data_IF_366554410991
#
_entry.id   IF_366554410991
#
_cell.length_a   1.000
_cell.length_b   1.000
_cell.length_c   1.000
_cell.angle_alpha   90.00
_cell.angle_beta   90.00
_cell.angle_gamma   90.00
#
_symmetry.space_group_name_H-M   'P 1'
#
loop_
_entity.id
_entity.type
_entity.pdbx_description
1 polymer ?
#
# COMPACT_ATOMS: atom_id res chain seq x y z
N UNK A 1 22.02 15.21 -3.11
CA UNK A 1 22.61 15.24 -4.38
C UNK A 1 21.96 16.17 -5.36
N UNK A 2 21.31 16.90 -6.06
CA UNK A 2 20.10 17.34 -6.63
C UNK A 2 21.04 17.63 -7.73
N UNK A 3 20.37 17.48 -8.92
CA UNK A 3 20.72 17.84 -10.05
C UNK A 3 21.01 19.04 -10.70
N UNK A 4 22.06 20.09 -10.78
CA UNK A 4 22.78 21.19 -10.96
C UNK A 4 21.78 21.56 -12.29
N UNK A 5 20.68 22.06 -12.68
CA UNK A 5 19.53 22.54 -13.42
C UNK A 5 19.83 23.69 -14.53
N UNK A 6 19.82 23.63 -15.21
CA UNK A 6 19.97 24.98 -16.00
C UNK A 6 18.70 25.96 -15.61
N UNK A 7 18.43 27.41 -15.33
CA UNK A 7 17.53 27.92 -15.20
C UNK A 7 16.75 27.69 -16.42
N UNK A 8 15.09 27.70 -16.30
CA UNK A 8 14.57 27.79 -17.68
C UNK A 8 14.88 29.25 -18.30
N UNK A 9 15.19 29.13 -19.40
CA UNK A 9 15.26 30.06 -20.83
C UNK A 9 14.13 30.42 -21.25
N UNK A 10 13.72 31.45 -21.65
CA UNK A 10 13.06 31.84 -22.61
C UNK A 10 13.61 31.49 -24.18
N UNK A 11 12.94 30.82 -24.92
CA UNK A 11 13.14 31.06 -26.41
C UNK A 11 14.11 32.00 -26.98
N UNK A 12 13.56 33.00 -26.42
CA UNK A 12 14.24 34.50 -27.13
C UNK A 12 15.56 34.45 -26.37
N UNK A 13 15.94 34.32 -24.78
CA UNK A 13 16.88 33.95 -24.33
C UNK A 13 18.13 33.05 -25.14
N UNK A 14 17.59 31.93 -25.06
CA UNK A 14 18.26 31.23 -26.05
C UNK A 14 18.95 31.46 -27.19
N UNK A 15 17.88 31.73 -28.39
CA UNK A 15 18.60 33.01 -29.47
C UNK A 15 19.68 33.36 -29.05
N UNK A 16 19.49 35.05 -28.27
CA UNK A 16 20.26 35.73 -27.72
C UNK A 16 21.35 35.32 -27.62
N UNK A 17 21.43 34.09 -26.64
CA UNK A 17 22.98 33.50 -26.28
C UNK A 17 23.68 32.75 -27.05
N UNK A 18 22.95 32.23 -28.17
CA UNK A 18 23.23 31.26 -29.40
C UNK A 18 24.23 32.35 -30.39
N UNK A 19 23.44 33.78 -30.15
CA UNK A 19 24.20 34.73 -31.31
C UNK A 19 24.89 35.21 -30.53
N UNK A 20 25.40 35.60 -29.29
CA UNK A 20 26.44 36.16 -28.67
C UNK A 20 27.48 35.43 -27.79
N UNK A 21 27.36 34.13 -28.38
CA UNK A 21 28.30 33.10 -27.95
C UNK A 21 28.82 32.86 -26.18
N UNK A 22 28.03 32.87 -25.44
CA UNK A 22 28.04 32.80 -24.32
C UNK A 22 28.30 31.31 -23.61
N UNK A 23 28.80 30.75 -23.68
CA UNK A 23 29.12 29.19 -23.15
C UNK A 23 28.75 28.71 -22.03
N UNK A 24 28.66 29.75 -20.97
CA UNK A 24 28.54 29.80 -19.84
C UNK A 24 26.98 29.10 -19.55
N UNK A 25 26.60 27.88 -19.30
CA UNK A 25 25.43 27.55 -18.78
C UNK A 25 24.87 28.12 -17.10
N UNK A 26 24.15 28.57 -17.25
CA UNK A 26 24.14 29.48 -15.73
C UNK A 26 23.54 28.65 -14.83
N UNK A 27 24.18 27.06 -14.55
CA UNK A 27 23.70 26.15 -13.84
C UNK A 27 23.11 26.21 -12.29
N UNK A 28 22.33 26.61 -11.89
CA UNK A 28 21.98 26.99 -10.58
C UNK A 28 21.95 25.37 -9.85
N UNK A 29 22.25 25.66 -8.52
CA UNK A 29 22.09 24.56 -7.57
C UNK A 29 20.45 24.42 -7.11
N UNK A 30 19.75 23.51 -7.53
CA UNK A 30 18.29 23.33 -7.24
C UNK A 30 18.30 22.51 -5.91
N UNK A 31 19.57 22.40 -5.09
CA UNK A 31 19.12 21.42 -3.57
C UNK A 31 18.06 22.06 -2.84
N UNK A 32 17.32 21.66 -2.26
CA UNK A 32 16.59 21.40 -1.03
C UNK A 32 16.84 21.52 0.05
N UNK A 33 17.09 22.70 1.05
CA UNK A 33 17.81 23.45 1.95
C UNK A 33 16.97 23.26 3.08
N UNK A 34 17.14 23.15 4.44
CA UNK A 34 16.07 23.06 5.48
C UNK A 34 16.42 24.73 5.92
N UNK A 35 15.13 25.41 5.88
CA UNK A 35 15.68 26.94 5.92
C UNK A 35 16.46 27.35 7.01
N UNK A 36 17.02 28.52 7.62
CA UNK A 36 18.08 28.89 8.83
C UNK A 36 17.11 28.83 9.99
N UNK A 37 17.33 27.88 11.20
CA UNK A 37 16.36 28.37 12.21
C UNK A 37 15.19 27.14 12.42
N UNK A 38 15.60 26.09 11.15
CA UNK A 38 14.47 24.85 10.72
C UNK A 38 15.16 23.90 11.58
N UNK A 39 14.81 23.15 12.31
CA UNK A 39 14.80 21.90 13.31
C UNK A 39 13.80 20.53 13.32
N UNK A 40 14.04 19.30 12.47
CA UNK A 40 13.17 18.68 12.94
C UNK A 40 13.71 16.73 12.68
N UNK A 41 12.95 15.95 13.27
CA UNK A 41 13.36 14.70 12.84
C UNK A 41 12.70 13.95 11.88
N UNK A 42 13.67 12.98 11.25
CA UNK A 42 13.77 12.21 9.87
C UNK A 42 12.41 11.83 10.32
N UNK A 43 11.59 10.95 9.97
CA UNK A 43 10.85 10.00 10.26
C UNK A 43 10.24 9.09 9.29
N UNK A 44 10.93 9.01 8.17
CA UNK A 44 10.53 8.52 6.75
C UNK A 44 11.06 8.80 5.82
N UNK A 45 12.00 8.01 5.28
CA UNK A 45 12.63 8.35 3.48
C UNK A 45 12.29 7.37 2.76
N UNK A 46 11.50 7.58 1.47
CA UNK A 46 11.19 6.95 0.37
C UNK A 46 12.04 7.58 -0.97
N UNK A 47 12.48 6.62 -1.34
CA UNK A 47 13.01 6.53 -2.61
C UNK A 47 12.59 6.20 -3.68
N UNK A 48 12.58 6.69 -4.85
CA UNK A 48 12.36 6.10 -6.30
C UNK A 48 13.25 6.48 -7.16
N UNK A 49 13.42 5.20 -7.70
CA UNK A 49 14.18 4.90 -8.60
C UNK A 49 14.03 5.00 -10.13
N UNK A 50 14.30 5.62 -10.97
CA UNK A 50 13.44 5.83 -12.24
C UNK A 50 13.93 3.90 -13.28
N UNK A 51 12.73 3.76 -13.59
CA UNK A 51 13.27 2.07 -14.45
C UNK A 51 14.53 1.71 -15.22
N UNK A 52 14.87 1.00 -15.33
CA UNK A 52 16.29 0.41 -15.78
C UNK A 52 17.59 0.90 -14.80
N UNK A 53 17.15 1.97 -14.18
CA UNK A 53 18.67 1.90 -13.34
C UNK A 53 18.82 0.90 -11.91
N UNK A 54 20.39 0.29 -12.08
CA UNK A 54 20.70 -0.49 -10.65
C UNK A 54 19.94 0.16 -9.82
N UNK A 55 19.28 -0.48 -9.11
CA UNK A 55 19.19 -0.39 -7.52
C UNK A 55 20.55 -0.49 -6.64
N UNK A 56 20.82 0.10 -5.75
CA UNK A 56 21.55 0.47 -4.66
C UNK A 56 20.74 -0.79 -3.67
N UNK A 57 21.93 -1.61 -2.63
CA UNK A 57 21.67 -2.05 -1.56
C UNK A 57 20.67 -2.04 -0.97
N UNK A 58 20.92 -0.45 -0.57
CA UNK A 58 19.93 0.35 0.75
C UNK A 58 18.55 0.13 -0.26
N UNK A 59 18.42 0.83 -1.22
CA UNK A 59 17.20 0.38 -2.00
C UNK A 59 16.45 -0.90 -2.19
N UNK A 60 17.38 -1.78 -2.64
CA UNK A 60 16.87 -2.88 -2.22
C UNK A 60 16.70 -3.61 -0.78
N UNK A 61 16.83 -3.17 0.01
CA UNK A 61 16.49 -3.17 1.55
C UNK A 61 14.91 -2.93 1.60
N UNK A 62 14.85 -1.14 1.36
CA UNK A 62 13.51 -0.85 1.50
C UNK A 62 12.66 -1.75 1.28
N UNK A 63 12.76 -2.15 -0.60
CA UNK A 63 11.61 -2.64 -1.64
C UNK A 63 11.31 -3.94 -0.83
N UNK A 64 12.25 -4.90 -0.61
CA UNK A 64 12.24 -6.12 0.55
C UNK A 64 11.24 -5.75 1.52
N UNK A 65 11.43 -4.78 2.85
CA UNK A 65 10.76 -4.49 3.71
C UNK A 65 9.29 -4.19 3.36
N UNK A 66 8.60 -3.08 1.51
CA UNK A 66 8.08 -3.02 1.53
C UNK A 66 7.03 -4.02 0.94
N UNK A 67 7.85 -5.35 0.46
CA UNK A 67 7.31 -6.32 -0.16
C UNK A 67 6.89 -7.18 0.72
N UNK A 68 7.95 -7.42 1.83
CA UNK A 68 7.37 -7.93 2.99
C UNK A 68 6.29 -7.83 4.26
N UNK A 69 5.86 -6.27 3.99
CA UNK A 69 5.04 -5.46 4.38
C UNK A 69 3.47 -5.69 3.88
N UNK A 70 3.32 -5.76 2.40
CA UNK A 70 1.88 -5.95 1.51
C UNK A 70 1.86 -7.72 1.89
N UNK A 71 3.15 -8.26 1.81
CA UNK A 71 3.03 -10.03 1.81
C UNK A 71 2.17 -10.47 3.34
N UNK A 72 2.37 -9.49 4.60
CA UNK A 72 1.83 -9.77 5.50
C UNK A 72 0.30 -9.39 5.66
N UNK A 73 0.20 -8.21 4.96
CA UNK A 73 -1.16 -7.36 4.64
C UNK A 73 -1.82 -8.10 4.29
N UNK A 74 -1.65 -8.83 2.90
CA UNK A 74 -2.58 -9.85 2.34
C UNK A 74 -2.49 -11.31 2.61
N UNK A 75 -1.65 -11.62 3.82
CA UNK A 75 -2.09 -12.72 4.66
C UNK A 75 -3.15 -12.32 5.86
N UNK A 76 -2.79 -11.61 6.17
CA UNK A 76 -4.28 -10.79 6.93
C UNK A 76 -5.66 -10.97 6.57
N UNK A 77 -5.43 -10.46 5.24
CA UNK A 77 -6.68 -10.29 4.29
C UNK A 77 -6.94 -11.98 4.06
N UNK A 78 -6.00 -12.36 3.86
CA UNK A 78 -6.71 -14.00 3.37
C UNK A 78 -7.38 -14.84 4.51
N UNK A 79 -6.56 -14.70 6.24
CA UNK A 79 -6.98 -15.34 7.35
C UNK A 79 -8.49 -14.45 7.30
N UNK A 80 -8.70 -13.33 7.06
CA UNK A 80 -10.12 -12.73 7.54
C UNK A 80 -11.20 -13.43 6.27
N UNK A 81 -10.52 -13.54 5.23
CA UNK A 81 -11.50 -13.97 4.18
C UNK A 81 -12.06 -15.69 4.04
N UNK A 82 -11.03 -16.44 4.67
CA UNK A 82 -11.01 -17.71 5.02
C UNK A 82 -11.95 -17.96 6.37
N UNK A 83 -11.52 -17.11 7.31
CA UNK A 83 -12.79 -17.14 8.80
C UNK A 83 -13.66 -17.02 8.50
N UNK A 84 -14.35 -15.80 7.22
CA UNK A 84 -15.60 -15.46 6.89
C UNK A 84 -16.38 -16.65 6.11
N UNK A 85 -15.51 -16.86 5.15
CA UNK A 85 -15.95 -18.13 4.23
C UNK A 85 -16.25 -19.44 5.29
N UNK A 86 -15.62 -19.88 6.32
CA UNK A 86 -15.82 -21.10 7.07
C UNK A 86 -16.90 -21.02 8.33
N UNK A 87 -17.01 -19.17 8.69
CA UNK A 87 -18.45 -19.15 9.09
C UNK A 87 -19.87 -19.21 8.16
N UNK A 88 -19.87 -18.75 7.18
CA UNK A 88 -20.97 -18.80 5.97
C UNK A 88 -20.80 -20.56 6.11
N UNK A 89 -20.43 -21.11 5.43
CA UNK A 89 -20.26 -22.79 5.08
C UNK A 89 -20.99 -23.41 6.11
N UNK A 90 -20.55 -23.13 7.29
CA UNK A 90 -20.44 -23.63 8.71
C UNK A 90 -22.21 -23.58 8.82
N UNK A 91 -22.86 -22.32 8.73
CA UNK A 91 -23.79 -22.36 8.92
C UNK A 91 -24.68 -22.99 7.79
N UNK A 92 -24.51 -23.05 6.50
CA UNK A 92 -24.96 -23.83 5.55
C UNK A 92 -25.17 -25.23 5.64
N UNK A 93 -24.37 -25.77 6.08
CA UNK A 93 -23.51 -27.48 6.03
C UNK A 93 -24.36 -28.04 7.32
N UNK A 94 -24.35 -27.10 8.86
CA UNK A 94 -25.18 -27.79 10.07
C UNK A 94 -26.32 -28.09 9.60
N UNK A 95 -26.35 -29.78 9.96
CA UNK A 95 -28.05 -30.17 9.72
C UNK A 95 -27.98 -30.91 8.76
N UNK A 96 -27.09 -30.75 7.38
CA UNK A 96 -27.42 -31.27 6.28
C UNK A 96 -26.47 -32.75 6.28
N UNK A 97 -27.15 -33.38 5.48
CA UNK A 97 -26.86 -34.96 4.54
C UNK A 97 -25.56 -35.01 3.87
N UNK A 98 -24.66 -35.51 4.17
CA UNK A 98 -23.51 -35.24 3.16
C UNK A 98 -23.71 -36.33 1.97
N UNK A 99 -23.45 -35.35 0.89
CA UNK A 99 -23.79 -36.56 -0.25
C UNK A 99 -22.36 -37.00 -1.10
N UNK A 100 -21.06 -35.84 -0.98
CA UNK A 100 -19.65 -36.57 -0.90
C UNK A 100 -19.38 -35.53 -0.30
N UNK A 101 -17.69 -36.44 0.34
CA UNK A 101 -17.21 -35.55 1.11
C UNK A 101 -15.57 -35.55 1.00
N UNK A 102 -14.50 -34.87 1.97
CA UNK A 102 -13.14 -35.33 2.01
C UNK A 102 -13.39 -37.11 2.77
N UNK A 103 -12.29 -37.69 2.92
CA UNK A 103 -11.75 -39.03 2.82
C UNK A 103 -11.91 -39.49 4.40
N UNK A 104 -12.24 -38.38 5.29
CA UNK A 104 -12.45 -38.47 6.61
C UNK A 104 -13.97 -38.06 6.87
N UNK A 105 -14.96 -38.03 6.26
CA UNK A 105 -16.38 -37.72 5.93
C UNK A 105 -16.78 -38.72 5.24
N UNK A 106 -17.62 -39.97 5.98
CA UNK A 106 -18.78 -40.54 5.28
C UNK A 106 -19.79 -40.19 4.97
N UNK A 107 -20.49 -40.66 3.66
CA UNK A 107 -21.09 -40.40 3.30
C UNK A 107 -22.53 -40.60 3.96
N UNK A 108 -23.42 -39.86 4.03
CA UNK A 108 -24.87 -39.66 4.57
C UNK A 108 -24.53 -39.31 6.10
N UNK A 109 -23.65 -38.97 6.71
CA UNK A 109 -23.45 -38.42 7.81
C UNK A 109 -23.42 -37.00 8.00
N UNK A 110 -25.03 -36.92 8.68
CA UNK A 110 -25.58 -35.31 9.09
C UNK A 110 -24.35 -34.93 9.80
N UNK A 111 -23.85 -33.25 9.20
CA UNK A 111 -22.60 -32.20 9.47
C UNK A 111 -23.53 -31.49 11.04
N UNK A 112 -22.46 -32.13 11.70
CA UNK A 112 -22.43 -31.23 13.37
C UNK A 112 -21.72 -30.19 13.41
N UNK A 113 -21.72 -29.13 13.96
CA UNK A 113 -20.26 -28.27 13.88
C UNK A 113 -19.10 -28.40 14.12
N UNK A 114 -19.33 -29.59 15.30
CA UNK A 114 -18.00 -29.90 16.05
C UNK A 114 -16.96 -30.22 14.57
N UNK A 115 -17.97 -31.19 13.66
CA UNK A 115 -17.34 -32.41 12.85
C UNK A 115 -16.51 -30.74 11.62
N UNK A 116 -17.01 -29.87 11.55
CA UNK A 116 -16.31 -28.41 10.61
C UNK A 116 -15.29 -28.07 11.51
N UNK A 117 -15.16 -27.68 12.39
CA UNK A 117 -14.45 -27.26 13.31
C UNK A 117 -12.93 -27.50 13.10
N UNK A 118 -12.02 -26.41 12.74
CA UNK A 118 -10.80 -26.93 12.20
C UNK A 118 -10.47 -27.50 10.91
N UNK A 119 -11.00 -27.76 10.01
CA UNK A 119 -11.48 -27.95 8.56
C UNK A 119 -10.70 -26.75 7.82
N UNK A 120 -9.94 -27.10 7.20
CA UNK A 120 -9.83 -25.89 6.07
C UNK A 120 -10.30 -25.78 4.78
N UNK A 121 -10.30 -24.30 4.70
CA UNK A 121 -11.30 -23.73 3.29
C UNK A 121 -11.13 -24.99 2.06
N UNK A 122 -10.24 -25.25 1.75
CA UNK A 122 -10.36 -26.53 0.60
C UNK A 122 -10.67 -27.55 0.57
N UNK A 123 -11.00 -28.30 2.11
CA UNK A 123 -11.59 -29.97 2.23
C UNK A 123 -13.18 -28.99 2.20
N UNK A 124 -13.45 -28.30 3.11
CA UNK A 124 -15.11 -27.34 3.08
C UNK A 124 -15.22 -27.66 1.79
N UNK A 125 -14.74 -27.09 0.95
CA UNK A 125 -15.11 -26.90 -0.87
C UNK A 125 -15.36 -27.89 -1.15
N UNK A 126 -14.91 -29.11 -0.87
CA UNK A 126 -15.32 -30.49 -1.24
C UNK A 126 -16.77 -30.94 -1.26
N UNK A 127 -17.23 -30.36 0.03
CA UNK A 127 -18.41 -31.17 0.87
C UNK A 127 -19.41 -30.91 -0.48
N UNK A 128 -20.28 -31.78 -0.75
CA UNK A 128 -21.50 -32.03 -1.52
C UNK A 128 -22.49 -32.48 -0.64
N UNK A 129 -23.82 -31.44 -0.37
CA UNK A 129 -25.15 -32.09 -0.02
C UNK A 129 -26.02 -32.26 -0.63
N UNK A 130 -27.20 -33.25 0.07
CA UNK A 130 -27.78 -33.86 -1.07
C UNK A 130 -29.24 -32.87 -1.16
N UNK A 131 -29.11 -31.98 -0.19
CA UNK A 131 -30.22 -30.82 -0.90
C UNK A 131 -29.59 -29.57 -1.63
N UNK A 132 -30.66 -29.81 -2.92
CA UNK A 132 -29.91 -29.07 -4.59
C UNK A 132 -30.26 -27.59 -4.27
N UNK A 133 -30.92 -26.98 -3.10
CA UNK A 133 -31.27 -25.61 -2.99
C UNK A 133 -29.90 -25.08 -1.93
N UNK A 134 -29.68 -26.11 -1.13
CA UNK A 134 -28.05 -26.26 -0.02
C UNK A 134 -26.94 -25.90 -1.01
N UNK A 135 -26.73 -26.91 -1.51
CA UNK A 135 -26.36 -27.39 -3.18
C UNK A 135 -25.72 -26.04 -3.89
N UNK A 136 -26.45 -25.20 -4.78
CA UNK A 136 -26.67 -24.10 -4.96
C UNK A 136 -26.08 -22.97 -4.27
N UNK A 137 -25.99 -23.27 -3.36
CA UNK A 137 -25.87 -21.60 -2.14
C UNK A 137 -24.21 -22.14 -2.18
N UNK A 138 -23.97 -23.08 -1.93
CA UNK A 138 -22.34 -23.71 -1.12
C UNK A 138 -21.54 -23.22 -2.35
N UNK A 139 -21.82 -24.25 -3.85
CA UNK A 139 -21.81 -23.51 -5.35
C UNK A 139 -21.24 -22.11 -5.38
N UNK A 140 -22.18 -21.30 -4.92
CA UNK A 140 -22.14 -19.73 -5.43
C UNK A 140 -21.45 -18.90 -4.18
N UNK A 141 -21.12 -19.66 -3.04
CA UNK A 141 -20.31 -19.72 -2.05
C UNK A 141 -18.77 -19.57 -2.05
N UNK A 142 -18.57 -20.70 -2.96
CA UNK A 142 -17.27 -21.64 -3.08
C UNK A 142 -16.69 -20.21 -4.50
N UNK A 143 -17.54 -20.54 -5.60
CA UNK A 143 -17.58 -19.42 -6.46
C UNK A 143 -16.44 -18.06 -5.64
N UNK A 144 -17.81 -17.10 -5.33
CA UNK A 144 -17.36 -16.21 -4.63
C UNK A 144 -16.05 -15.89 -3.72
N UNK A 145 -15.87 -17.11 -2.98
CA UNK A 145 -14.19 -17.27 -2.42
C UNK A 145 -13.17 -17.32 -2.93
N UNK A 146 -12.92 -18.30 -4.38
CA UNK A 146 -12.54 -18.33 -4.87
C UNK A 146 -12.11 -16.73 -6.15
N UNK A 147 -13.10 -16.18 -6.29
CA UNK A 147 -12.87 -14.95 -6.42
C UNK A 147 -12.35 -14.08 -6.35
N UNK A 148 -12.58 -13.87 -4.92
CA UNK A 148 -12.29 -13.06 -3.51
C UNK A 148 -10.49 -13.19 -3.43
N UNK A 149 -10.19 -14.47 -3.85
CA UNK A 149 -8.78 -14.69 -3.39
C UNK A 149 -8.21 -14.48 -4.22
N UNK A 150 -8.69 -14.79 -5.76
CA UNK A 150 -7.90 -14.77 -7.12
C UNK A 150 -7.72 -13.11 -7.11
N UNK A 151 -8.50 -12.27 -6.89
CA UNK A 151 -8.76 -10.71 -6.71
C UNK A 151 -7.59 -10.32 -5.55
N UNK A 152 -7.40 -10.49 -4.37
CA UNK A 152 -6.37 -10.01 -3.09
C UNK A 152 -5.17 -10.84 -4.27
N UNK A 153 -4.77 -11.97 -4.70
CA UNK A 153 -3.69 -12.09 -5.41
C UNK A 153 -2.92 -11.32 -6.57
N UNK A 154 -4.04 -10.67 -7.07
CA UNK A 154 -3.86 -9.72 -8.66
C UNK A 154 -3.33 -8.70 -7.98
N UNK A 155 -4.23 -8.40 -6.85
CA UNK A 155 -4.11 -6.75 -6.15
C UNK A 155 -1.97 -6.81 -5.82
N UNK A 156 -2.27 -8.12 -4.84
CA UNK A 156 -0.68 -8.21 -4.64
C UNK A 156 0.06 -7.92 -5.35
N UNK A 157 0.41 -8.64 -6.53
CA UNK A 157 1.21 -9.17 -7.65
C UNK A 157 1.02 -7.76 -8.41
N UNK A 158 -0.05 -7.04 -8.67
CA UNK A 158 0.15 -5.69 -9.24
C UNK A 158 0.80 -4.78 -8.48
N UNK A 159 0.68 -4.63 -7.28
CA UNK A 159 1.60 -3.84 -6.02
C UNK A 159 3.02 -4.07 -6.62
N UNK A 160 3.70 -5.40 -5.96
CA UNK A 160 5.16 -6.10 -6.21
C UNK A 160 5.43 -5.71 -7.30
N UNK A 161 5.00 -5.76 -8.80
CA UNK A 161 5.30 -5.25 -10.11
C UNK A 161 5.56 -4.06 -10.29
N UNK A 162 4.69 -2.75 -9.55
CA UNK A 162 4.81 -1.41 -9.60
C UNK A 162 5.77 -1.42 -8.80
N UNK A 163 6.47 -1.66 -7.57
CA UNK A 163 7.50 -1.92 -6.85
C UNK A 163 8.89 -2.12 -7.67
N UNK A 164 8.72 -3.16 -8.23
CA UNK A 164 10.14 -4.12 -8.98
C UNK A 164 10.28 -3.42 -10.01
N UNK A 165 9.49 -2.66 -10.95
CA UNK A 165 9.63 -1.70 -12.55
C UNK A 165 10.16 -1.18 -11.78
N UNK A 166 10.12 -0.16 -11.11
CA UNK A 166 10.58 1.44 -10.70
C UNK A 166 9.57 2.28 -11.71
N UNK A 167 9.84 3.53 -10.93
CA UNK A 167 9.12 4.53 -10.77
C UNK A 167 9.23 5.20 -12.12
N UNK A 168 7.94 5.88 -12.66
CA UNK A 168 8.12 6.79 -13.97
C UNK A 168 8.50 8.75 -13.36
N UNK A 169 9.44 8.58 -13.61
CA UNK A 169 9.83 10.39 -13.12
C UNK A 169 10.06 10.97 -14.27
N UNK A 170 9.59 12.21 -13.82
CA UNK A 170 10.18 13.27 -15.17
C UNK A 170 11.06 13.38 -15.70
N UNK A 171 11.47 12.96 -17.07
CA UNK A 171 12.59 13.55 -18.02
C UNK A 171 13.69 14.00 -17.45
N UNK A 172 14.69 13.92 -17.54
CA UNK A 172 16.29 13.89 -17.31
C UNK A 172 16.24 13.94 -15.27
N UNK A 173 15.07 13.18 -14.22
CA UNK A 173 15.29 12.69 -12.99
C UNK A 173 15.57 11.04 -12.97
N UNK A 174 16.92 11.14 -12.40
CA UNK A 174 17.08 9.41 -12.26
C UNK A 174 16.44 8.82 -11.02
N UNK A 175 16.98 9.66 -10.05
CA UNK A 175 16.19 9.39 -8.62
C UNK A 175 15.66 10.59 -8.01
N UNK A 176 14.84 10.16 -7.52
CA UNK A 176 14.04 11.23 -6.57
C UNK A 176 13.98 10.56 -5.14
N UNK A 177 13.83 11.23 -3.86
CA UNK A 177 14.21 11.30 -2.04
C UNK A 177 13.23 12.09 -1.85
N UNK A 178 11.95 11.41 -1.22
CA UNK A 178 10.93 12.07 -0.33
C UNK A 178 11.61 12.38 0.89
N UNK A 179 11.51 12.83 1.69
CA UNK A 179 12.38 13.22 3.00
C UNK A 179 10.88 13.61 3.94
N UNK A 180 10.38 12.90 4.99
CA UNK A 180 9.45 13.26 5.85
C UNK A 180 9.92 14.13 7.01
N UNK A 181 9.63 14.95 6.98
CA UNK A 181 10.81 15.88 8.46
C UNK A 181 9.37 16.37 9.46
N UNK A 182 9.51 15.80 10.88
CA UNK A 182 8.49 16.24 11.78
C UNK A 182 9.00 17.40 12.42
N UNK A 183 8.71 18.68 12.51
CA UNK A 183 8.88 19.43 13.30
C UNK A 183 7.75 20.02 14.41
N UNK A 184 8.57 19.70 15.81
CA UNK A 184 7.44 20.39 17.10
C UNK A 184 7.88 21.64 16.54
N UNK A 185 6.50 22.83 16.75
CA UNK A 185 6.70 23.95 16.68
C UNK A 185 6.10 24.37 17.76
N UNK A 186 6.82 24.96 18.86
CA UNK A 186 6.04 25.60 20.05
C UNK A 186 5.52 26.58 19.88
N UNK A 187 4.51 26.92 21.19
CA UNK A 187 3.56 28.22 21.00
C UNK A 187 4.44 29.20 20.98
N UNK A 188 4.11 30.30 20.80
CA UNK A 188 5.23 31.40 21.02
C UNK A 188 4.38 33.02 21.15
N UNK A 189 4.71 33.77 22.33
CA UNK A 189 3.83 34.89 22.34
C UNK A 189 3.34 35.73 21.27
N UNK A 190 2.41 36.34 20.47
CA UNK A 190 1.80 36.57 19.50
C UNK A 190 1.46 35.46 18.49
N UNK A 191 1.67 33.98 18.45
CA UNK A 191 0.83 33.53 17.92
C UNK A 191 -0.52 33.57 18.12
N UNK A 192 -1.69 33.36 16.95
CA UNK A 192 -3.31 33.48 17.41
C UNK A 192 -3.98 32.15 17.51
N UNK A 193 -4.76 32.45 18.41
CA UNK A 193 -5.32 30.59 19.03
C UNK A 193 -6.74 30.92 18.89
N UNK A 194 -7.87 29.74 18.25
CA UNK A 194 -9.07 30.01 18.76
C UNK A 194 -9.54 28.56 19.12
N UNK A 195 -10.09 28.99 19.85
CA UNK A 195 -11.13 27.66 20.64
C UNK A 195 -12.35 27.02 19.46
N UNK A 196 -12.37 25.95 19.68
CA UNK A 196 -14.02 25.18 19.33
C UNK A 196 -15.60 26.02 18.89
N UNK A 197 -15.41 26.88 19.64
CA UNK A 197 -17.04 28.08 19.97
C UNK A 197 -16.36 29.26 19.15
N UNK A 198 -15.43 29.27 18.36
CA UNK A 198 -15.24 30.74 17.75
C UNK A 198 -14.29 31.95 18.74
N UNK A 199 -13.76 31.77 20.05
CA UNK A 199 -13.63 32.41 20.91
C UNK A 199 -11.75 32.73 20.07
N UNK A 200 -11.74 33.48 19.47
CA UNK A 200 -10.03 33.60 18.92
C UNK A 200 -9.33 35.12 19.85
N UNK A 201 -7.98 34.52 19.82
CA UNK A 201 -7.28 35.57 20.57
C UNK A 201 -5.71 34.92 20.68
N UNK A 202 -4.89 36.19 21.04
CA UNK A 202 -3.44 35.90 20.49
C UNK A 202 -2.56 35.92 22.18
N UNK A 203 -1.82 35.25 21.85
CA UNK A 203 -1.08 34.63 22.74
C UNK A 203 -0.01 35.65 23.38
N UNK A 204 -0.58 36.58 24.65
CA UNK A 204 0.59 37.54 25.21
C UNK A 204 1.76 37.12 26.12
N UNK A 205 1.72 35.73 26.61
CA UNK A 205 2.56 35.53 27.61
C UNK A 205 2.56 34.10 27.95
N UNK A 206 3.57 33.58 28.19
CA UNK A 206 4.23 32.09 28.62
C UNK A 206 4.11 32.02 30.12
N UNK A 207 3.42 31.45 30.82
CA UNK A 207 3.72 31.26 32.36
C UNK A 207 4.72 30.09 32.59
#
# INVERSE_FOLDING_TARGET
>A
VTPKGESPMTPEEKLLRAIFGEKASDVRDTSLRVPPGGAGTIVEVRVFSRRGLEKDERARAIERAEIERLAKDRDDEQSILEGGYLSRMSSLLVGQEVATGPKDLATDTVLVAELLDGLRPHLVSQIAVKDDNVQKSIEAQNANFEQAIKSLDGRFSDKVDKLQRGDELMPGVMKMVKVFVAVKRKLQPGDKMAGRHGNKGVISRIM
#
